data_IF_769448255335
#
_entry.id   IF_769448255335
#
_cell.length_a   1.000
_cell.length_b   1.000
_cell.length_c   1.000
_cell.angle_alpha   90.00
_cell.angle_beta   90.00
_cell.angle_gamma   90.00
#
_symmetry.space_group_name_H-M   'P 1'
#
loop_
_entity.id
_entity.type
_entity.pdbx_description
1 polymer ?
#
# COMPACT_ATOMS: atom_id res chain seq x y z
N UNK A 1 -1.71 -10.73 -46.64
CA UNK A 1 -3.00 -11.21 -45.57
C UNK A 1 -2.57 -11.69 -44.22
N UNK A 2 -1.25 -11.39 -43.44
CA UNK A 2 -0.80 -11.49 -42.96
C UNK A 2 -1.13 -10.42 -41.66
N UNK A 3 -0.60 -9.72 -42.32
CA UNK A 3 -0.25 -8.16 -41.53
C UNK A 3 -2.12 -7.23 -41.17
N UNK A 4 -3.22 -7.24 -42.04
CA UNK A 4 -4.68 -6.52 -41.81
C UNK A 4 -4.64 -7.63 -40.51
N UNK A 5 -4.50 -9.11 -40.04
CA UNK A 5 -5.36 -9.88 -39.23
C UNK A 5 -4.64 -9.78 -38.15
N UNK A 6 -3.13 -9.26 -38.48
CA UNK A 6 -2.32 -8.96 -37.00
C UNK A 6 -2.34 -7.92 -35.92
N UNK A 7 -2.95 -6.75 -36.83
CA UNK A 7 -3.50 -5.69 -36.70
C UNK A 7 -4.41 -5.43 -35.72
N UNK A 8 -5.60 -6.40 -36.67
CA UNK A 8 -7.44 -6.54 -36.17
C UNK A 8 -7.03 -7.59 -35.03
N UNK A 9 -6.28 -8.43 -35.09
CA UNK A 9 -6.39 -9.15 -33.52
C UNK A 9 -5.35 -8.91 -32.35
N UNK A 10 -4.36 -7.74 -32.88
CA UNK A 10 -3.46 -6.93 -31.57
C UNK A 10 -4.00 -5.48 -30.98
N UNK A 11 -5.40 -4.75 -32.07
CA UNK A 11 -5.74 -3.93 -31.68
C UNK A 11 -7.00 -4.38 -30.10
N UNK A 12 -7.47 -5.78 -30.45
CA UNK A 12 -8.85 -6.12 -30.49
C UNK A 12 -8.13 -6.34 -28.98
N UNK A 13 -7.01 -6.69 -28.57
CA UNK A 13 -6.27 -7.50 -27.52
C UNK A 13 -6.13 -5.99 -26.64
N UNK A 14 -5.34 -5.61 -27.12
CA UNK A 14 -5.17 -4.03 -26.47
C UNK A 14 -6.17 -3.42 -25.75
N UNK A 15 -7.48 -3.38 -26.48
CA UNK A 15 -8.72 -3.03 -26.25
C UNK A 15 -9.34 -3.73 -24.91
N UNK A 16 -9.61 -4.46 -25.01
CA UNK A 16 -9.66 -5.93 -24.03
C UNK A 16 -8.83 -5.59 -22.62
N UNK A 17 -7.34 -5.76 -22.81
CA UNK A 17 -6.87 -5.55 -21.85
C UNK A 17 -6.61 -4.17 -20.94
N UNK A 18 -7.00 -3.39 -21.58
CA UNK A 18 -7.09 -1.81 -21.35
C UNK A 18 -8.55 -1.70 -20.26
N UNK A 19 -9.86 -2.53 -21.06
CA UNK A 19 -11.01 -2.55 -20.40
C UNK A 19 -10.95 -3.38 -19.23
N UNK A 20 -10.26 -4.34 -19.20
CA UNK A 20 -9.81 -5.23 -18.27
C UNK A 20 -8.97 -4.87 -17.42
N UNK A 21 -7.85 -4.24 -17.45
CA UNK A 21 -7.22 -3.35 -16.75
C UNK A 21 -8.11 -2.30 -15.82
N UNK A 22 -9.05 -1.47 -16.87
CA UNK A 22 -9.73 -0.61 -15.98
C UNK A 22 -10.70 -0.75 -14.92
N UNK A 23 -11.45 -1.86 -14.97
CA UNK A 23 -12.44 -2.72 -14.13
C UNK A 23 -11.93 -3.01 -13.06
N UNK A 24 -10.58 -3.95 -13.10
CA UNK A 24 -9.52 -4.06 -11.73
C UNK A 24 -9.49 -3.10 -11.25
N UNK A 25 -8.80 -1.53 -11.68
CA UNK A 25 -8.18 -1.14 -10.96
C UNK A 25 -9.57 -0.08 -10.33
N UNK A 26 -10.42 0.25 -10.63
CA UNK A 26 -11.65 0.57 -10.37
C UNK A 26 -12.10 -0.20 -8.51
N UNK A 27 -12.04 -1.37 -8.96
CA UNK A 27 -12.48 -2.84 -7.73
C UNK A 27 -11.32 -1.77 -6.58
N UNK A 28 -9.90 -2.19 -6.71
CA UNK A 28 -9.13 -2.22 -5.87
C UNK A 28 -9.15 -0.59 -5.43
N UNK A 29 -9.20 0.67 -6.52
CA UNK A 29 -9.15 1.73 -5.74
C UNK A 29 -10.35 1.88 -4.69
N UNK A 30 -11.48 1.46 -5.13
CA UNK A 30 -13.01 1.67 -4.19
C UNK A 30 -12.40 0.84 -2.95
N UNK A 31 -12.43 -0.25 -3.28
CA UNK A 31 -11.79 -0.96 -1.85
C UNK A 31 -10.63 -0.27 -1.00
N UNK A 32 -9.49 0.00 -1.53
CA UNK A 32 -8.47 1.15 -1.23
C UNK A 32 -9.02 2.29 -0.39
N UNK A 33 -9.72 3.31 -0.98
CA UNK A 33 -10.72 4.39 -0.56
C UNK A 33 -11.33 4.24 0.72
N UNK A 34 -12.12 3.17 0.97
CA UNK A 34 -12.68 2.39 2.07
C UNK A 34 -11.84 2.73 3.04
N UNK A 35 -10.54 1.70 2.96
CA UNK A 35 -10.05 1.66 3.87
C UNK A 35 -8.59 2.91 4.55
N UNK A 36 -8.56 3.80 3.37
CA UNK A 36 -8.40 5.21 4.03
C UNK A 36 -8.98 6.31 4.53
N UNK A 37 -10.62 6.44 3.84
CA UNK A 37 -11.70 7.20 4.80
C UNK A 37 -11.93 6.10 5.89
N UNK A 38 -11.92 4.98 6.26
CA UNK A 38 -11.64 4.34 8.07
C UNK A 38 -10.50 4.78 9.00
N UNK A 39 -9.64 5.22 8.33
CA UNK A 39 -8.03 5.36 8.61
C UNK A 39 -8.44 7.83 9.33
N UNK A 40 -8.87 8.02 8.34
CA UNK A 40 -9.57 9.50 8.64
C UNK A 40 -10.66 9.27 9.49
N UNK A 41 -11.56 8.67 9.41
CA UNK A 41 -12.74 8.75 10.45
C UNK A 41 -12.22 8.39 12.17
N UNK A 42 -11.35 7.55 11.88
CA UNK A 42 -10.32 7.16 13.24
C UNK A 42 -9.70 8.65 13.76
N UNK A 43 -9.50 9.35 12.73
CA UNK A 43 -8.73 10.08 12.80
C UNK A 43 -6.92 10.14 12.92
N UNK A 44 -6.35 8.80 12.01
CA UNK A 44 -4.93 8.51 12.09
C UNK A 44 -4.72 9.34 10.56
N UNK A 45 -5.38 9.91 9.70
CA UNK A 45 -5.29 10.61 8.65
C UNK A 45 -6.23 12.01 8.28
N UNK A 46 -5.73 12.91 7.99
CA UNK A 46 -6.55 14.19 7.35
C UNK A 46 -7.05 13.83 5.87
N UNK A 47 -8.77 14.09 6.45
CA UNK A 47 -9.47 13.72 4.98
C UNK A 47 -9.01 14.32 3.69
N UNK A 48 -8.73 15.64 3.34
CA UNK A 48 -7.58 16.20 2.27
C UNK A 48 -6.70 15.28 1.94
N UNK A 49 -6.53 14.88 2.48
CA UNK A 49 -4.87 13.90 2.20
C UNK A 49 -5.44 12.59 1.60
N UNK A 50 -6.39 12.52 1.42
CA UNK A 50 -7.06 10.44 1.39
C UNK A 50 -7.00 10.75 -0.40
N UNK A 51 -7.62 11.64 -0.90
CA UNK A 51 -8.28 11.23 -2.60
C UNK A 51 -6.14 11.61 -2.94
N UNK A 52 -5.41 12.56 -2.33
CA UNK A 52 -3.88 13.11 -3.02
C UNK A 52 -3.06 11.17 -2.80
N UNK A 53 -3.46 10.36 -1.23
CA UNK A 53 -2.28 9.12 -1.45
C UNK A 53 -3.06 8.77 -2.11
N UNK A 54 -4.19 8.50 -2.13
CA UNK A 54 -4.84 7.34 -3.23
C UNK A 54 -4.65 7.09 -4.49
N UNK A 55 -4.54 8.94 -5.39
CA UNK A 55 -3.84 8.65 -6.26
C UNK A 55 -2.48 8.31 -6.40
N UNK A 56 -1.77 8.29 -5.98
CA UNK A 56 -0.17 8.04 -5.74
C UNK A 56 -0.30 6.95 -5.98
N UNK A 57 -0.57 6.09 -4.64
CA UNK A 57 -0.92 4.64 -4.14
C UNK A 57 -1.66 3.72 -5.92
N UNK A 58 -2.25 4.69 -6.47
CA UNK A 58 -3.57 3.84 -7.58
C UNK A 58 -2.20 3.45 -8.58
N UNK A 59 -1.53 4.38 -8.76
CA UNK A 59 -0.37 3.98 -9.88
C UNK A 59 0.48 2.78 -9.49
N UNK A 60 0.97 2.23 -7.99
CA UNK A 60 1.44 0.98 -8.40
C UNK A 60 0.44 -0.19 -8.60
N UNK A 61 -0.52 0.24 -8.01
CA UNK A 61 -1.61 -0.30 -8.16
C UNK A 61 -2.25 -0.83 -9.85
N UNK A 62 -1.99 -0.35 -10.33
CA UNK A 62 -2.78 -0.28 -12.60
C UNK A 62 -1.33 -0.82 -12.44
N UNK A 63 -0.11 -0.93 -12.27
CA UNK A 63 1.32 -1.27 -13.19
C UNK A 63 1.19 -3.21 -12.06
N UNK A 64 0.98 -3.04 -11.08
CA UNK A 64 0.41 -4.39 -10.52
C UNK A 64 0.09 -5.48 -11.67
N UNK A 65 -1.40 -4.70 -11.83
CA UNK A 65 -2.32 -5.41 -12.16
C UNK A 65 -2.34 -5.60 -13.70
N UNK A 66 -1.38 -4.87 -14.54
CA UNK A 66 -1.02 -4.96 -15.92
C UNK A 66 -1.04 -6.12 -16.16
N UNK A 67 -0.27 -6.85 -16.01
CA UNK A 67 0.14 -8.78 -16.05
C UNK A 67 -0.75 -9.70 -16.11
N UNK A 68 -1.67 -9.33 -14.77
CA UNK A 68 -2.61 -10.19 -14.63
C UNK A 68 -3.88 -9.99 -15.46
N UNK A 69 -4.46 -8.72 -15.78
CA UNK A 69 -4.98 -8.11 -16.60
C UNK A 69 -4.84 -8.55 -18.65
N UNK A 70 -3.61 -8.60 -18.31
CA UNK A 70 -3.02 -9.16 -19.97
C UNK A 70 -3.24 -10.60 -20.35
N UNK A 71 -3.30 -11.43 -19.12
CA UNK A 71 -3.45 -12.96 -19.36
C UNK A 71 -5.37 -13.07 -19.43
N UNK A 72 -6.09 -12.26 -18.60
CA UNK A 72 -7.24 -12.48 -18.40
C UNK A 72 -7.71 -11.79 -20.45
N UNK A 73 -7.21 -10.74 -20.77
CA UNK A 73 -7.61 -10.43 -22.22
C UNK A 73 -7.38 -11.57 -22.98
N UNK A 74 -6.32 -12.09 -22.62
CA UNK A 74 -5.61 -13.04 -23.91
C UNK A 74 -6.94 -14.34 -23.81
N UNK A 75 -7.16 -14.73 -22.46
CA UNK A 75 -8.21 -15.98 -22.47
C UNK A 75 -9.67 -15.50 -23.31
N UNK A 76 -9.74 -14.25 -22.89
CA UNK A 76 -11.42 -14.00 -23.32
C UNK A 76 -11.09 -13.33 -25.13
N UNK A 77 -10.24 -12.82 -25.44
CA UNK A 77 -10.08 -12.71 -26.44
C UNK A 77 -9.98 -14.17 -27.40
N UNK A 78 -8.62 -15.08 -27.31
CA UNK A 78 -8.82 -16.27 -27.81
C UNK A 78 -10.15 -17.15 -27.66
N UNK A 79 -10.80 -17.39 -26.51
CA UNK A 79 -12.02 -17.57 -26.06
C UNK A 79 -13.21 -16.78 -26.83
N UNK A 80 -13.28 -15.93 -27.43
CA UNK A 80 -13.95 -15.25 -28.40
C UNK A 80 -13.65 -15.73 -29.69
N UNK A 81 -12.66 -16.24 -30.38
CA UNK A 81 -11.86 -16.39 -31.53
C UNK A 81 -12.39 -18.24 -31.73
N UNK A 82 -12.26 -18.39 -30.85
CA UNK A 82 -12.70 -20.19 -30.95
C UNK A 82 -14.66 -20.11 -30.77
N UNK A 83 -14.94 -19.59 -30.22
CA UNK A 83 -16.68 -19.31 -30.37
C UNK A 83 -17.33 -18.70 -31.29
N UNK A 84 -16.43 -17.40 -31.93
CA UNK A 84 -16.73 -17.23 -33.89
C UNK A 84 -16.14 -18.22 -34.58
N UNK A 85 -15.35 -19.45 -34.44
CA UNK A 85 -15.05 -19.97 -35.13
C UNK A 85 -14.23 -19.51 -36.27
N UNK A 86 -13.45 -18.07 -35.92
CA UNK A 86 -12.22 -17.51 -36.24
C UNK A 86 -11.02 -18.42 -36.63
N UNK A 87 -10.66 -19.53 -35.01
CA UNK A 87 -9.37 -20.34 -35.34
C UNK A 87 -9.66 -21.49 -35.67
N UNK A 88 -10.62 -21.87 -36.13
CA UNK A 88 -11.04 -23.35 -37.70
C UNK A 88 -10.84 -21.93 -38.73
N UNK A 89 -11.01 -20.95 -39.19
CA UNK A 89 -10.72 -20.30 -40.58
C UNK A 89 -9.40 -20.33 -40.09
N UNK A 90 -8.88 -19.35 -39.70
CA UNK A 90 -7.27 -19.41 -39.60
C UNK A 90 -6.64 -20.81 -39.66
N UNK A 91 -6.68 -21.69 -38.91
CA UNK A 91 -6.04 -23.30 -38.81
C UNK A 91 -6.27 -23.78 -40.24
N UNK A 92 -7.73 -23.37 -41.18
CA UNK A 92 -7.63 -23.62 -42.52
C UNK A 92 -6.74 -23.19 -43.19
N UNK A 93 -6.80 -21.95 -43.09
CA UNK A 93 -5.77 -21.17 -43.99
C UNK A 93 -3.91 -21.12 -43.73
N UNK A 94 -4.02 -22.27 -42.67
CA UNK A 94 -2.44 -23.02 -42.52
C UNK A 94 -1.71 -22.28 -41.19
N UNK A 95 -2.59 -21.55 -40.22
CA UNK A 95 -2.31 -20.76 -39.23
C UNK A 95 -2.18 -21.73 -38.02
N UNK A 96 -1.01 -22.44 -38.27
CA UNK A 96 -0.85 -22.83 -36.72
C UNK A 96 -0.50 -21.99 -35.26
N UNK A 97 -0.25 -22.69 -34.52
CA UNK A 97 0.38 -22.46 -32.91
C UNK A 97 1.30 -20.86 -32.62
N UNK A 98 2.13 -21.18 -33.69
CA UNK A 98 3.50 -20.26 -33.62
C UNK A 98 2.83 -19.10 -34.41
N UNK A 99 1.88 -18.97 -35.48
CA UNK A 99 1.06 -17.96 -35.94
C UNK A 99 0.27 -16.69 -35.41
N UNK A 100 -0.16 -17.67 -33.82
CA UNK A 100 -0.93 -16.61 -33.34
C UNK A 100 0.25 -15.94 -32.09
N UNK A 101 1.22 -16.73 -31.67
CA UNK A 101 2.46 -16.43 -30.60
C UNK A 101 3.11 -15.07 -32.05
N UNK A 102 3.07 -14.95 -33.13
CA UNK A 102 3.93 -14.35 -34.08
C UNK A 102 2.81 -12.63 -34.13
N UNK A 103 1.39 -13.05 -34.05
CA UNK A 103 0.57 -11.85 -34.47
C UNK A 103 0.62 -11.64 -33.16
N UNK A 104 0.72 -11.97 -32.10
CA UNK A 104 -0.02 -11.86 -30.29
C UNK A 104 1.17 -10.81 -29.92
N UNK A 105 2.54 -11.03 -30.46
CA UNK A 105 4.20 -10.88 -29.97
C UNK A 105 4.43 -8.85 -29.87
N UNK A 106 3.53 -8.53 -31.09
CA UNK A 106 3.68 -7.32 -31.26
C UNK A 106 3.07 -6.43 -29.92
N UNK A 107 1.51 -6.50 -29.54
CA UNK A 107 0.61 -5.94 -29.03
C UNK A 107 1.40 -6.57 -27.32
N UNK A 108 1.72 -7.76 -27.48
CA UNK A 108 2.29 -8.17 -26.01
C UNK A 108 3.97 -7.42 -25.72
N UNK A 109 4.72 -7.04 -26.65
CA UNK A 109 5.75 -6.25 -26.89
C UNK A 109 5.43 -5.16 -26.22
N UNK A 110 4.62 -4.64 -26.65
CA UNK A 110 4.55 -3.12 -26.51
C UNK A 110 3.71 -2.63 -25.21
N UNK A 111 2.33 -4.02 -24.70
CA UNK A 111 2.26 -3.93 -23.59
C UNK A 111 3.57 -4.05 -21.89
N UNK A 112 4.48 -5.03 -22.38
CA UNK A 112 5.60 -5.28 -21.64
C UNK A 112 6.49 -4.10 -21.64
N UNK A 113 6.68 -3.55 -22.40
CA UNK A 113 7.55 -2.12 -22.67
C UNK A 113 6.74 -1.02 -21.59
N UNK A 114 5.48 -0.55 -21.76
CA UNK A 114 4.99 -0.40 -21.30
C UNK A 114 4.72 0.00 -19.67
N UNK A 115 4.72 -1.23 -19.38
CA UNK A 115 5.10 -1.97 -18.19
C UNK A 115 6.49 -1.79 -17.74
N UNK A 116 7.27 -1.71 -18.02
CA UNK A 116 8.68 -1.75 -17.75
C UNK A 116 9.28 -0.35 -17.65
N UNK A 117 8.66 0.43 -18.20
CA UNK A 117 8.68 1.70 -18.02
C UNK A 117 8.12 2.82 -16.63
N UNK A 118 6.41 2.47 -16.64
CA UNK A 118 6.12 2.53 -15.57
C UNK A 118 6.46 1.98 -14.25
N UNK A 119 6.94 0.60 -14.37
CA UNK A 119 7.40 0.29 -12.99
C UNK A 119 8.81 0.71 -12.63
N UNK A 120 9.78 1.06 -13.45
CA UNK A 120 11.42 1.59 -13.43
C UNK A 120 10.93 2.93 -13.23
N UNK A 121 10.08 3.49 -14.19
CA UNK A 121 10.17 5.19 -13.34
C UNK A 121 9.28 5.68 -13.31
N UNK A 122 7.90 5.42 -13.02
CA UNK A 122 6.90 6.08 -12.74
C UNK A 122 6.50 5.96 -11.42
N UNK A 123 6.65 4.32 -10.88
CA UNK A 123 6.29 3.50 -9.92
C UNK A 123 7.20 4.26 -8.81
N UNK A 124 8.64 4.35 -9.05
CA UNK A 124 9.26 4.65 -7.36
C UNK A 124 9.13 6.39 -7.61
N UNK A 125 8.81 7.31 -8.11
CA UNK A 125 8.70 8.45 -8.36
C UNK A 125 6.91 8.76 -7.17
N UNK A 126 6.48 8.05 -8.10
CA UNK A 126 5.27 8.42 -7.40
C UNK A 126 5.04 7.83 -5.82
N UNK A 127 5.88 6.16 -5.94
CA UNK A 127 6.06 5.90 -4.21
C UNK A 127 6.81 7.12 -3.36
N UNK A 128 7.85 7.92 -3.62
CA UNK A 128 8.73 8.71 -3.28
C UNK A 128 7.60 10.02 -2.95
N UNK A 129 6.47 10.41 -3.32
CA UNK A 129 6.13 11.62 -3.37
C UNK A 129 4.89 11.23 -2.22
N UNK A 130 4.58 9.93 -2.50
CA UNK A 130 3.01 9.72 -1.52
C UNK A 130 3.58 9.19 -0.14
N UNK A 131 5.02 8.81 0.06
CA UNK A 131 5.54 8.40 1.17
C UNK A 131 6.05 10.08 2.10
N UNK A 132 6.45 10.71 1.34
CA UNK A 132 6.41 12.05 1.70
C UNK A 132 5.22 12.71 2.23
N UNK A 133 4.21 12.76 0.99
CA UNK A 133 3.28 13.48 1.52
C UNK A 133 2.34 12.69 2.65
N UNK A 134 2.17 11.46 3.13
CA UNK A 134 1.72 10.20 4.27
C UNK A 134 2.43 10.60 5.31
N UNK A 135 3.89 10.80 5.41
CA UNK A 135 4.79 11.54 6.66
C UNK A 135 4.53 12.75 7.28
N UNK A 136 3.80 13.98 6.51
CA UNK A 136 3.54 15.42 6.60
C UNK A 136 2.26 14.83 7.28
N UNK A 137 1.30 14.19 6.39
CA UNK A 137 -0.07 13.86 6.71
C UNK A 137 -0.28 13.24 8.31
N UNK A 138 0.54 12.14 8.66
CA UNK A 138 0.31 11.79 9.75
C UNK A 138 1.06 12.32 10.69
N UNK A 139 1.93 13.41 10.53
CA UNK A 139 2.50 14.43 11.86
C UNK A 139 1.89 15.57 11.87
N UNK A 140 0.95 16.10 11.23
CA UNK A 140 -0.28 16.84 11.29
C UNK A 140 -1.63 16.61 11.97
N UNK A 141 -1.48 15.49 11.48
CA UNK A 141 -2.91 14.38 11.99
C UNK A 141 -2.60 14.43 13.84
N UNK A 142 -1.45 14.45 13.96
CA UNK A 142 -1.09 13.97 15.33
C UNK A 142 -0.41 14.81 16.07
N UNK A 143 -0.83 15.94 15.85
CA UNK A 143 -0.79 17.30 16.47
C UNK A 143 -1.69 17.64 16.66
N UNK A 144 -3.30 17.81 15.99
CA UNK A 144 -4.60 17.47 15.69
C UNK A 144 -5.43 16.47 16.79
N UNK A 145 -4.37 15.46 16.42
CA UNK A 145 -5.04 14.38 17.43
C UNK A 145 -4.64 14.39 19.27
N UNK A 146 -4.20 15.30 19.57
CA UNK A 146 -4.10 15.68 21.18
C UNK A 146 -5.75 16.79 20.88
N UNK A 147 -6.67 15.79 20.17
CA UNK A 147 -7.98 16.68 20.48
C UNK A 147 -8.84 15.92 21.67
N UNK A 148 -8.83 16.96 23.12
CA UNK A 148 -9.66 16.25 24.11
C UNK A 148 -10.77 15.38 23.57
N UNK A 149 -11.00 14.72 24.67
CA UNK A 149 -12.31 14.17 25.19
C UNK A 149 -12.30 12.66 24.34
N UNK A 150 -11.68 12.53 23.67
CA UNK A 150 -11.45 10.81 22.81
C UNK A 150 -9.90 9.80 23.51
N UNK A 151 -10.62 8.57 23.01
CA UNK A 151 -9.63 7.78 23.72
C UNK A 151 -8.79 7.30 22.14
N UNK A 152 -7.55 8.02 22.49
CA UNK A 152 -6.53 7.19 21.36
C UNK A 152 -5.79 6.25 21.81
N UNK A 153 -5.52 4.99 20.88
CA UNK A 153 -5.26 3.69 20.43
C UNK A 153 -3.90 4.22 19.94
N UNK A 154 -2.64 3.59 20.87
CA UNK A 154 -0.79 4.56 20.59
C UNK A 154 -0.88 2.90 20.30
N UNK A 155 0.76 2.75 19.67
CA UNK A 155 1.32 1.41 19.07
C UNK A 155 0.45 -0.09 19.05
N UNK A 156 -0.46 0.53 17.83
CA UNK A 156 -1.80 -0.95 17.72
C UNK A 156 -2.66 -1.11 18.80
N UNK A 157 -2.90 -0.61 19.67
CA UNK A 157 -3.87 -0.89 21.32
C UNK A 157 -3.03 -0.96 22.26
N UNK A 158 -1.72 -1.18 22.12
CA UNK A 158 -1.12 -1.46 23.63
C UNK A 158 -0.81 -0.56 24.35
N UNK A 159 -1.42 0.82 24.29
CA UNK A 159 -1.30 1.92 24.43
C UNK A 159 -2.84 2.44 24.52
N UNK A 160 -3.55 3.09 25.55
CA UNK A 160 -4.47 4.04 25.38
C UNK A 160 -4.44 5.38 25.54
N UNK A 161 -4.44 6.68 25.56
CA UNK A 161 -4.33 7.85 26.27
C UNK A 161 -5.43 8.34 26.19
N UNK A 162 -6.34 9.10 26.59
CA UNK A 162 -6.92 9.84 26.67
C UNK A 162 -7.33 11.43 27.66
N UNK A 163 -7.41 12.23 27.22
CA UNK A 163 -7.12 13.38 28.03
C UNK A 163 -8.57 14.49 27.62
N UNK A 164 -8.82 14.90 29.19
CA UNK A 164 -10.17 15.59 29.04
C UNK A 164 -10.35 16.93 28.46
N UNK A 165 -9.42 17.69 28.57
CA UNK A 165 -9.18 19.14 27.99
C UNK A 165 -7.99 19.25 27.07
N UNK A 166 -8.13 20.31 26.24
CA UNK A 166 -6.64 20.35 25.40
C UNK A 166 -6.28 21.53 26.30
N UNK A 167 -4.90 21.69 26.49
CA UNK A 167 -4.14 22.95 27.38
C UNK A 167 -3.79 24.42 26.22
N UNK A 168 -3.96 25.41 26.88
CA UNK A 168 -3.74 26.59 26.10
C UNK A 168 -2.77 26.80 25.08
N UNK A 169 -1.75 26.12 24.70
CA UNK A 169 -0.52 25.73 24.27
C UNK A 169 -1.07 25.07 22.56
N UNK A 170 -1.93 24.29 22.64
CA UNK A 170 -2.19 23.14 21.84
C UNK A 170 -1.50 22.08 21.84
N UNK A 171 -1.34 21.74 22.54
CA UNK A 171 0.18 20.79 22.52
C UNK A 171 0.41 19.65 24.02
N UNK A 172 -0.56 20.24 25.37
CA UNK A 172 -0.84 20.00 25.82
C UNK A 172 -2.56 19.09 26.18
N UNK A 173 -1.96 18.18 27.49
CA UNK A 173 -3.36 17.78 27.50
C UNK A 173 -3.97 17.85 29.07
N UNK A 174 -4.73 18.36 29.51
CA UNK A 174 -5.09 18.17 31.22
C UNK A 174 -6.52 16.79 30.68
N UNK A 175 -5.89 16.46 32.63
CA UNK A 175 -6.56 15.44 33.12
C UNK A 175 -5.99 14.12 32.34
N UNK A 176 -5.08 13.53 32.65
CA UNK A 176 -4.68 12.68 31.52
C UNK A 176 -4.55 11.10 31.92
N UNK A 177 -5.35 10.49 31.37
CA UNK A 177 -4.90 9.01 31.63
C UNK A 177 -4.56 8.15 30.31
N UNK A 178 -3.36 7.21 31.08
CA UNK A 178 -2.83 6.18 29.74
C UNK A 178 -2.77 4.72 30.18
N UNK A 179 -3.79 4.15 29.59
CA UNK A 179 -3.99 2.70 29.85
C UNK A 179 -2.46 1.63 29.23
N UNK A 180 -1.98 0.91 29.83
CA UNK A 180 -1.03 0.33 29.26
C UNK A 180 -0.91 -1.36 29.76
N UNK A 181 -0.93 -1.74 28.74
CA UNK A 181 -0.73 -3.70 29.25
C UNK A 181 -1.00 -4.44 27.89
N UNK A 182 -0.43 -5.69 28.38
CA UNK A 182 -0.76 -7.00 27.86
C UNK A 182 -1.02 -8.02 28.67
N UNK A 183 -2.48 -8.73 28.55
CA UNK A 183 -3.01 -9.74 29.62
C UNK A 183 -3.43 -9.22 31.16
N UNK A 184 -3.10 -10.06 31.81
CA UNK A 184 -3.87 -10.06 33.38
C UNK A 184 -3.51 -8.22 34.11
N UNK A 185 -2.31 -8.29 34.24
CA UNK A 185 -1.45 -7.04 34.88
C UNK A 185 -1.91 -5.57 33.91
N UNK A 186 -2.52 -4.82 34.13
CA UNK A 186 -3.01 -3.40 33.68
C UNK A 186 -2.12 -2.49 34.23
N UNK A 187 -1.52 -1.61 33.85
CA UNK A 187 -0.94 -0.35 34.30
C UNK A 187 -1.58 0.77 33.59
N UNK A 188 -2.38 1.61 34.57
CA UNK A 188 -3.24 2.95 34.44
C UNK A 188 -2.12 4.24 35.20
N UNK A 189 -2.62 5.26 34.48
CA UNK A 189 -1.51 5.81 34.70
C UNK A 189 -2.22 7.45 34.56
N UNK A 190 -2.40 8.35 35.62
CA UNK A 190 -3.35 9.28 35.66
C UNK A 190 -2.49 10.36 36.22
N UNK A 191 -2.68 11.28 35.61
CA UNK A 191 -2.18 12.99 35.55
C UNK A 191 -2.55 14.05 35.12
N UNK A 192 -2.28 14.92 35.99
CA UNK A 192 -2.97 16.85 35.59
C UNK A 192 -2.86 16.96 34.52
N UNK A 193 -2.12 16.95 33.87
CA UNK A 193 -0.82 17.76 32.38
C UNK A 193 -0.09 16.68 31.69
N UNK A 194 -0.28 16.95 30.55
CA UNK A 194 0.51 15.71 29.94
C UNK A 194 1.04 16.47 28.64
N UNK A 195 2.37 16.47 28.20
CA UNK A 195 3.14 17.03 26.89
C UNK A 195 3.47 16.20 25.75
N UNK A 196 3.47 16.46 24.50
CA UNK A 196 4.46 15.59 23.78
C UNK A 196 5.87 16.00 23.81
N UNK A 197 6.61 15.58 24.21
CA UNK A 197 7.67 15.97 24.03
C UNK A 197 8.86 14.86 22.49
N UNK A 198 9.68 15.70 21.79
CA UNK A 198 10.44 14.70 20.92
C UNK A 198 12.13 14.78 21.43
N UNK A 199 12.40 13.50 22.00
CA UNK A 199 13.95 13.70 21.77
C UNK A 199 14.83 14.35 20.69
N UNK A 200 15.08 15.09 20.88
CA UNK A 200 16.64 15.90 19.68
C UNK A 200 17.51 14.74 19.53
N UNK A 201 17.56 13.78 20.09
CA UNK A 201 18.92 12.83 20.44
C UNK A 201 18.47 11.55 19.57
N UNK A 202 17.31 10.87 20.18
CA UNK A 202 16.97 9.43 19.66
C UNK A 202 15.77 9.63 18.51
N UNK A 203 15.44 10.64 18.40
CA UNK A 203 13.69 11.33 17.30
C UNK A 203 12.66 10.35 18.21
N UNK A 204 13.01 10.00 19.43
CA UNK A 204 11.94 9.48 19.72
C UNK A 204 10.58 10.25 20.08
N UNK A 205 9.36 9.52 20.18
CA UNK A 205 8.65 11.09 20.66
C UNK A 205 8.18 10.04 22.45
N UNK A 206 7.60 11.02 23.31
CA UNK A 206 7.46 10.71 24.65
C UNK A 206 6.27 11.29 24.52
N UNK A 207 5.58 10.86 25.31
CA UNK A 207 4.46 11.30 26.11
C UNK A 207 4.97 12.25 28.00
N UNK A 208 5.53 13.27 28.04
CA UNK A 208 5.59 13.64 29.30
C UNK A 208 4.38 13.58 30.06
N UNK A 209 3.89 13.07 31.51
CA UNK A 209 3.12 12.59 32.35
C UNK A 209 3.54 14.20 34.01
N UNK A 210 2.81 15.02 33.81
CA UNK A 210 2.76 15.66 34.97
C UNK A 210 2.19 15.39 36.06
N UNK A 211 2.32 15.50 37.15
CA UNK A 211 1.84 15.16 38.75
C UNK A 211 0.78 14.63 38.97
N UNK A 212 1.39 13.64 39.28
CA UNK A 212 0.49 11.91 38.34
C UNK A 212 0.60 10.98 39.29
N UNK A 213 -0.07 9.83 39.25
CA UNK A 213 -0.16 8.57 40.21
C UNK A 213 -0.12 7.24 39.14
N UNK A 214 0.41 6.35 39.28
CA UNK A 214 0.50 5.29 38.30
C UNK A 214 0.33 4.13 39.27
N UNK A 215 -0.77 3.26 38.56
CA UNK A 215 -1.37 2.22 39.27
C UNK A 215 -1.29 1.00 38.42
N UNK A 216 -0.24 0.01 38.83
CA UNK A 216 -0.20 -1.21 38.29
C UNK A 216 -0.42 -2.56 39.57
N UNK A 217 -1.43 -3.78 38.55
CA UNK A 217 -1.94 -4.69 39.34
C UNK A 217 -3.02 -4.96 38.18
N UNK A 218 -3.67 -6.10 38.70
CA UNK A 218 -4.45 -6.63 38.06
C UNK A 218 -6.43 -6.19 38.57
N UNK A 219 -6.98 -6.15 37.45
CA UNK A 219 -8.34 -5.43 38.30
C UNK A 219 -9.04 -6.34 38.68
N UNK A 220 -9.75 -6.15 40.23
CA UNK A 220 -10.30 -7.57 40.71
C UNK A 220 -9.47 -7.98 42.07
N UNK A 221 -8.25 -7.80 42.32
CA UNK A 221 -6.99 -8.17 43.17
C UNK A 221 -6.73 -7.04 43.42
N UNK A 222 -6.00 -7.21 44.98
CA UNK A 222 -5.70 -6.26 45.78
C UNK A 222 -4.28 -6.00 45.84
N UNK A 223 -3.74 -6.54 44.77
CA UNK A 223 -2.29 -6.64 44.34
C UNK A 223 -1.79 -5.27 43.73
N UNK A 224 -2.42 -4.27 43.96
CA UNK A 224 -1.90 -2.86 43.50
C UNK A 224 -1.19 -2.09 44.43
N UNK A 225 0.00 -1.78 43.09
CA UNK A 225 1.38 -0.89 43.19
C UNK A 225 0.95 0.51 42.63
N UNK A 226 0.59 1.47 44.11
CA UNK A 226 0.41 2.72 43.45
C UNK A 226 2.02 3.38 43.67
N UNK A 227 2.23 4.62 42.78
CA UNK A 227 3.51 4.82 42.62
C UNK A 227 2.86 6.66 42.38
N UNK A 228 3.21 7.81 43.19
CA UNK A 228 3.05 9.21 43.33
C UNK A 228 4.58 9.66 42.24
N UNK A 229 4.24 10.74 41.24
CA UNK A 229 5.71 11.29 40.36
C UNK A 229 5.24 12.34 40.33
N UNK A 230 6.37 13.21 40.13
CA UNK A 230 6.17 14.70 39.47
C UNK A 230 6.25 14.78 38.19
N UNK A 231 6.91 13.77 37.57
CA UNK A 231 7.16 13.62 35.83
C UNK A 231 7.33 12.23 35.41
N UNK A 232 6.21 12.07 34.62
CA UNK A 232 6.87 10.03 33.91
C UNK A 232 6.55 10.22 32.31
N UNK A 233 7.61 9.78 32.28
CA UNK A 233 7.55 9.82 30.61
C UNK A 233 6.99 8.37 29.79
N UNK A 234 6.20 8.58 29.55
CA UNK A 234 5.47 6.91 28.31
C UNK A 234 6.26 7.09 26.53
N UNK A 235 6.52 6.43 26.29
CA UNK A 235 7.05 6.26 25.29
C UNK A 235 6.39 5.98 24.17
N UNK A 236 5.48 6.84 23.22
CA UNK A 236 4.43 6.81 22.28
C UNK A 236 5.06 6.00 21.56
N UNK A 237 6.06 6.82 20.64
CA UNK A 237 6.36 6.05 19.18
C UNK A 237 7.96 6.14 19.54
N UNK A 238 8.16 5.11 18.93
CA UNK A 238 10.03 5.34 18.58
C UNK A 238 9.90 5.93 17.57
N UNK A 239 11.04 6.61 17.44
CA UNK A 239 11.87 7.18 15.94
C UNK A 239 11.71 5.64 15.35
N UNK A 240 11.07 5.09 14.39
CA UNK A 240 11.32 4.71 13.37
C UNK A 240 12.92 4.99 13.06
N UNK A 241 13.99 4.49 13.08
CA UNK A 241 15.26 5.35 12.54
C UNK A 241 14.71 4.67 10.78
N UNK A 242 14.74 6.28 10.65
CA UNK A 242 14.50 6.54 9.23
C UNK A 242 13.06 6.33 8.69
N UNK A 243 12.11 7.36 7.97
CA UNK A 243 10.80 6.55 7.16
C UNK A 243 11.37 5.46 7.06
N UNK A 244 10.32 4.47 7.57
CA UNK A 244 10.84 2.66 7.24
C UNK A 244 11.43 2.65 6.04
N UNK A 245 12.31 2.73 5.80
CA UNK A 245 13.28 2.63 4.48
C UNK A 245 12.10 1.93 3.33
N UNK A 246 11.37 2.41 2.46
CA UNK A 246 10.73 2.06 1.37
C UNK A 246 11.55 1.68 0.14
N UNK A 247 11.24 -0.02 0.07
CA UNK A 247 12.19 -0.04 -1.01
C UNK A 247 11.54 0.06 -2.32
N UNK A 248 10.36 0.08 -2.34
CA UNK A 248 9.64 0.09 -3.59
C UNK A 248 9.77 2.27 -4.08
N UNK A 249 10.21 3.14 -2.95
CA UNK A 249 10.37 4.42 -3.02
C UNK A 249 11.97 4.52 -3.85
N UNK A 250 13.04 3.83 -4.01
CA UNK A 250 14.28 4.13 -4.10
C UNK A 250 14.40 4.34 -5.96
N UNK A 251 14.71 5.12 -6.19
CA UNK A 251 15.15 5.15 -8.10
C UNK A 251 15.53 3.96 -8.18
N UNK A 252 15.23 3.08 -9.12
CA UNK A 252 16.02 2.02 -10.21
C UNK A 252 17.19 2.03 -10.43
N UNK A 253 18.11 2.98 -10.26
CA UNK A 253 19.31 3.35 -10.83
C UNK A 253 20.37 3.02 -9.15
N UNK A 254 19.71 3.29 -8.14
CA UNK A 254 20.70 3.44 -7.15
C UNK A 254 20.26 1.43 -6.40
N UNK A 255 19.84 1.10 -6.60
CA UNK A 255 19.09 -0.36 -6.10
C UNK A 255 20.46 -1.26 -7.02
N UNK A 256 21.46 -1.17 -8.17
CA UNK A 256 21.77 -1.96 -8.41
C UNK A 256 23.32 -1.51 -7.54
N UNK A 257 23.67 -0.45 -7.47
CA UNK A 257 25.01 -0.20 -6.21
C UNK A 257 24.66 -0.48 -4.77
N UNK A 258 23.47 -1.16 -4.17
CA UNK A 258 22.93 -1.39 -2.95
C UNK A 258 23.53 -3.07 -2.64
N UNK A 259 24.35 -3.49 -2.49
CA UNK A 259 24.78 -4.72 -1.88
C UNK A 259 23.77 -6.06 -0.80
N UNK A 260 22.30 -4.99 -0.72
CA UNK A 260 21.73 -5.88 0.32
C UNK A 260 20.65 -6.58 0.05
N UNK A 261 20.49 -7.64 0.37
CA UNK A 261 19.43 -8.38 -0.04
C UNK A 261 18.05 -8.13 0.06
N UNK A 262 17.92 -7.02 0.26
CA UNK A 262 15.73 -6.17 0.57
C UNK A 262 16.54 -5.28 -1.14
N UNK A 263 17.57 -4.48 -1.60
CA UNK A 263 17.79 -3.98 -2.60
C UNK A 263 17.51 -5.19 -4.12
N UNK A 264 18.25 -5.67 -3.72
CA UNK A 264 18.01 -7.30 -4.46
C UNK A 264 16.97 -8.20 -5.22
N UNK A 265 15.60 -7.72 -4.24
CA UNK A 265 14.48 -8.67 -4.25
C UNK A 265 13.69 -7.41 -4.64
N UNK A 266 13.81 -6.11 -4.45
CA UNK A 266 13.21 -5.11 -5.10
C UNK A 266 13.07 -5.32 -6.56
N UNK A 267 14.83 -5.26 -6.79
CA UNK A 267 15.11 -4.95 -8.43
C UNK A 267 14.30 -6.66 -8.65
N UNK A 268 14.67 -7.37 -8.83
CA UNK A 268 14.22 -8.73 -9.23
C UNK A 268 12.87 -8.68 -8.96
N UNK A 269 11.53 -7.82 -8.07
CA UNK A 269 10.51 -7.77 -8.19
C UNK A 269 9.91 -6.77 -9.46
N UNK A 270 10.75 -5.68 -9.46
CA UNK A 270 10.00 -4.42 -10.81
C UNK A 270 10.64 -5.37 -11.89
N UNK A 271 11.57 -6.18 -12.46
CA UNK A 271 11.76 -6.52 -13.69
C UNK A 271 10.62 -7.98 -13.58
N UNK A 272 10.33 -8.68 -12.63
CA UNK A 272 9.23 -9.85 -13.29
C UNK A 272 8.36 -9.46 -13.58
N UNK A 273 7.68 -8.00 -13.00
CA UNK A 273 6.50 -7.84 -13.57
C UNK A 273 6.16 -7.62 -14.93
N UNK A 274 7.05 -6.88 -15.45
CA UNK A 274 7.14 -6.77 -17.09
C UNK A 274 7.72 -8.04 -17.60
N UNK A 275 8.36 -8.91 -17.56
CA UNK A 275 8.58 -10.54 -17.54
C UNK A 275 7.98 -11.49 -17.31
N UNK A 276 6.94 -11.22 -16.20
CA UNK A 276 5.87 -11.86 -16.03
C UNK A 276 4.59 -11.59 -17.80
N UNK A 277 4.54 -11.06 -18.47
CA UNK A 277 3.77 -10.25 -19.44
C UNK A 277 3.95 -11.48 -20.61
N UNK A 278 5.14 -11.72 -21.65
CA UNK A 278 5.35 -12.53 -22.53
C UNK A 278 5.04 -13.98 -21.73
N UNK A 279 5.38 -14.06 -20.39
CA UNK A 279 5.21 -15.44 -20.16
C UNK A 279 4.26 -15.93 -19.98
N UNK A 280 2.76 -15.21 -19.70
CA UNK A 280 1.85 -14.94 -19.43
C UNK A 280 0.88 -15.24 -20.87
N UNK A 281 1.77 -14.44 -21.93
CA UNK A 281 1.13 -14.63 -22.81
C UNK A 281 1.39 -16.07 -23.80
N UNK A 282 2.42 -16.49 -23.73
CA UNK A 282 2.89 -18.41 -24.06
C UNK A 282 1.40 -18.98 -23.69
N UNK A 283 1.98 -18.69 -21.92
CA UNK A 283 0.61 -19.61 -21.33
C UNK A 283 -0.92 -19.65 -21.67
N UNK A 284 -1.35 -18.21 -22.15
CA UNK A 284 -2.37 -17.96 -22.53
C UNK A 284 -2.81 -18.72 -23.84
N UNK A 285 -1.68 -18.26 -24.71
CA UNK A 285 -1.76 -19.05 -26.13
C UNK A 285 -2.00 -20.79 -26.55
N UNK A 286 -1.35 -21.26 -25.40
CA UNK A 286 -1.42 -22.72 -25.08
C UNK A 286 -2.43 -23.35 -24.30
N UNK A 287 -3.34 -22.17 -23.61
CA UNK A 287 -4.81 -23.23 -22.97
C UNK A 287 -5.77 -22.44 -23.88
N UNK A 288 -5.45 -21.36 -24.80
CA UNK A 288 -7.07 -21.18 -25.32
C UNK A 288 -6.27 -21.45 -27.09
N UNK A 289 -5.11 -21.76 -27.44
CA UNK A 289 -4.83 -22.35 -29.00
C UNK A 289 -5.04 -24.19 -28.88
N UNK A 290 -5.01 -24.49 -27.63
CA UNK A 290 -5.20 -26.05 -28.10
C UNK A 290 -6.26 -26.85 -28.01
N UNK A 291 -7.39 -26.22 -28.08
CA UNK A 291 -8.71 -27.07 -28.49
C UNK A 291 -9.52 -27.12 -29.67
N UNK A 292 -9.36 -27.59 -30.70
CA UNK A 292 -10.18 -27.87 -31.58
C UNK A 292 -11.40 -28.59 -31.46
N UNK A 293 -12.36 -28.14 -30.93
CA UNK A 293 -13.55 -28.90 -31.13
C UNK A 293 -14.30 -29.46 -32.34
#
# INVERSE_FOLDING_TARGET
MPRVIARYLGRELLQHWLGVTLVLWLILVSARFSLYLGQAAGGRLPAETVLALLGFKSVGFVVFLLPLSLFLALLLVLGRWNRDRETVALAAAGFGPAGYVRVLALPVLAATLLTAVLTLFVVPETARQGYALRAQAVEAAQTRALAAGRFLPLRGGELLLFGERAGADGRSLEDVFVLSGQGRRRRLVAAARAEQRLDPGSGDRFVVLQDGYRYDGEPGRADFRILRFDEYAVRIRRAAAEPAFKWDAVPTARLRGMHQPQALAEWQQRLSRPLSMPLLALVAVALGGARPG
#
